data_IF_255402281693
#
_entry.id   IF_255402281693
#
_cell.length_a   1.000
_cell.length_b   1.000
_cell.length_c   1.000
_cell.angle_alpha   90.00
_cell.angle_beta   90.00
_cell.angle_gamma   90.00
#
_symmetry.space_group_name_H-M   'P 1'
#
loop_
_entity.id
_entity.type
_entity.pdbx_description
1 polymer ?
#
# COMPACT_ATOMS: atom_id res chain seq x y z
N UNK A 1 -12.76 -8.63 -14.02
CA UNK A 1 -12.90 -9.21 -15.51
C UNK A 1 -14.39 -9.81 -15.32
N UNK A 2 -15.48 -9.26 -16.63
CA UNK A 2 -16.94 -10.31 -16.03
C UNK A 2 -16.38 -11.24 -17.45
N UNK A 3 -17.35 -12.29 -17.14
CA UNK A 3 -16.75 -13.80 -17.53
C UNK A 3 -18.20 -13.57 -18.80
N UNK A 4 -17.54 -14.34 -20.14
CA UNK A 4 -18.23 -14.31 -21.38
C UNK A 4 -19.45 -14.42 -21.25
N UNK A 5 -20.48 -15.22 -20.18
CA UNK A 5 -21.35 -15.53 -19.58
C UNK A 5 -22.56 -14.85 -19.28
N UNK A 6 -21.71 -13.51 -17.99
CA UNK A 6 -22.27 -12.80 -17.85
C UNK A 6 -22.31 -11.60 -18.61
N UNK A 7 -21.56 -11.33 -19.83
CA UNK A 7 -22.08 -10.39 -20.97
C UNK A 7 -23.14 -10.83 -21.69
N UNK A 8 -23.07 -12.03 -21.90
CA UNK A 8 -24.09 -12.33 -22.28
C UNK A 8 -25.37 -11.90 -22.08
N UNK A 9 -25.60 -12.64 -20.36
CA UNK A 9 -26.77 -12.57 -19.45
C UNK A 9 -27.09 -10.77 -19.59
N UNK A 10 -26.42 -9.96 -19.61
CA UNK A 10 -26.75 -8.14 -19.62
C UNK A 10 -26.87 -8.01 -21.20
N UNK A 11 -26.33 -8.76 -22.10
CA UNK A 11 -27.42 -8.41 -23.20
C UNK A 11 -28.45 -9.14 -23.78
N UNK A 12 -28.86 -10.22 -23.01
CA UNK A 12 -29.98 -10.43 -23.35
C UNK A 12 -31.25 -9.59 -22.05
N UNK A 13 -30.69 -8.90 -21.81
CA UNK A 13 -31.69 -8.34 -20.68
C UNK A 13 -31.99 -8.78 -19.87
N UNK A 14 -31.27 -9.84 -18.77
CA UNK A 14 -31.12 -10.27 -17.95
C UNK A 14 -30.41 -10.25 -16.71
N UNK A 15 -30.33 -8.72 -16.42
CA UNK A 15 -29.87 -8.17 -15.17
C UNK A 15 -29.79 -8.80 -13.93
N UNK A 16 -30.61 -8.91 -13.45
CA UNK A 16 -30.55 -10.11 -11.94
C UNK A 16 -30.12 -10.83 -12.09
N UNK A 17 -30.41 -11.86 -13.05
CA UNK A 17 -29.99 -13.29 -13.51
C UNK A 17 -27.88 -13.07 -13.30
N UNK A 18 -27.68 -11.72 -14.30
CA UNK A 18 -26.10 -11.08 -13.79
C UNK A 18 -25.55 -10.97 -12.54
N UNK A 19 -26.95 -10.33 -11.54
CA UNK A 19 -26.17 -10.22 -10.26
C UNK A 19 -26.09 -11.52 -9.84
N UNK A 20 -27.47 -12.34 -9.34
CA UNK A 20 -27.11 -13.36 -8.46
C UNK A 20 -26.24 -14.47 -9.73
N UNK A 21 -25.65 -14.62 -10.81
CA UNK A 21 -24.28 -15.17 -11.08
C UNK A 21 -23.08 -14.12 -10.44
N UNK A 22 -23.15 -12.86 -10.38
CA UNK A 22 -21.81 -12.62 -9.29
C UNK A 22 -22.62 -12.84 -7.91
N UNK A 23 -23.30 -12.88 -7.51
CA UNK A 23 -23.51 -13.71 -5.96
C UNK A 23 -22.95 -14.96 -5.75
N UNK A 24 -23.34 -15.62 -6.71
CA UNK A 24 -22.67 -17.15 -6.32
C UNK A 24 -21.60 -17.22 -6.53
N UNK A 25 -20.82 -16.50 -7.41
CA UNK A 25 -19.59 -16.27 -7.64
C UNK A 25 -18.56 -16.39 -7.02
N UNK A 26 -19.81 -14.80 -5.29
CA UNK A 26 -18.88 -14.78 -4.69
C UNK A 26 -18.80 -15.35 -3.35
N UNK A 27 -20.26 -16.06 -3.05
CA UNK A 27 -20.28 -17.57 -2.57
C UNK A 27 -19.33 -18.74 -2.50
N UNK A 28 -19.63 -19.05 -3.42
CA UNK A 28 -19.54 -20.36 -4.26
C UNK A 28 -18.30 -20.55 -5.11
N UNK A 29 -18.01 -19.18 -5.77
CA UNK A 29 -16.37 -19.04 -6.97
C UNK A 29 -15.29 -20.15 -6.04
N UNK A 30 -14.45 -20.43 -6.93
CA UNK A 30 -13.44 -20.88 -5.96
C UNK A 30 -12.80 -18.79 -6.54
N UNK A 31 -12.38 -18.86 -4.81
CA UNK A 31 -12.03 -17.16 -4.74
C UNK A 31 -10.49 -17.28 -5.85
N UNK A 32 -10.42 -17.28 -6.66
CA UNK A 32 -9.86 -16.38 -7.83
C UNK A 32 -10.32 -15.07 -7.64
N UNK A 33 -10.57 -14.48 -6.29
CA UNK A 33 -9.60 -13.06 -6.42
C UNK A 33 -8.44 -13.03 -7.91
N UNK A 34 -9.07 -12.73 -8.62
CA UNK A 34 -7.90 -12.05 -9.23
C UNK A 34 -7.80 -10.58 -8.34
N UNK A 35 -6.94 -11.04 -7.05
CA UNK A 35 -6.39 -9.73 -6.70
C UNK A 35 -5.26 -9.28 -7.73
N UNK A 36 -5.38 -8.37 -8.48
CA UNK A 36 -3.83 -8.41 -9.31
C UNK A 36 -2.86 -8.22 -8.23
N UNK A 37 -1.75 -9.12 -9.08
CA UNK A 37 -0.96 -10.07 -8.50
C UNK A 37 0.01 -8.69 -8.31
N UNK A 38 0.10 -7.84 -8.90
CA UNK A 38 0.59 -6.63 -9.04
C UNK A 38 0.42 -5.74 -7.61
N UNK A 39 -0.97 -5.57 -7.99
CA UNK A 39 -1.45 -4.62 -6.76
C UNK A 39 -1.22 -5.07 -5.57
N UNK A 40 -1.28 -6.26 -5.42
CA UNK A 40 -0.92 -6.75 -3.72
C UNK A 40 0.67 -7.45 -3.73
N UNK A 41 1.56 -6.72 -4.33
CA UNK A 41 3.09 -7.19 -4.29
C UNK A 41 3.47 -5.22 -4.38
N UNK A 42 2.83 -4.34 -4.77
CA UNK A 42 2.90 -3.40 -4.99
C UNK A 42 2.76 -2.81 -3.48
N UNK A 43 1.54 -2.86 -2.92
CA UNK A 43 1.33 -2.66 -1.52
C UNK A 43 2.13 -3.29 -0.25
N UNK A 44 2.56 -4.22 -0.46
CA UNK A 44 3.55 -5.11 0.50
C UNK A 44 4.88 -4.66 0.47
N UNK A 45 5.31 -4.41 -0.79
CA UNK A 45 6.66 -3.80 -0.80
C UNK A 45 6.68 -2.35 -0.51
N UNK A 46 5.44 -1.60 -0.54
CA UNK A 46 5.37 -0.42 0.17
C UNK A 46 5.36 -0.54 1.48
N UNK A 47 4.15 -1.08 1.75
CA UNK A 47 3.91 -1.60 3.68
C UNK A 47 5.83 -2.21 3.78
N UNK A 48 6.56 -2.89 3.02
CA UNK A 48 7.73 -3.22 3.70
C UNK A 48 8.72 -1.87 4.14
N UNK A 49 8.43 -1.00 2.58
CA UNK A 49 9.97 0.05 2.87
C UNK A 49 9.49 1.01 3.97
N UNK A 50 8.13 0.96 4.13
CA UNK A 50 8.01 2.04 5.62
C UNK A 50 8.38 1.86 6.58
N UNK A 51 7.97 0.30 6.64
CA UNK A 51 8.59 0.10 7.71
C UNK A 51 10.43 -0.05 7.85
N UNK A 52 11.01 -0.16 6.69
CA UNK A 52 12.29 0.14 6.65
C UNK A 52 13.08 1.47 7.28
N UNK A 53 12.03 2.59 6.59
CA UNK A 53 11.96 3.33 6.75
C UNK A 53 12.05 4.27 8.09
N UNK A 54 11.12 3.65 8.71
CA UNK A 54 11.19 3.76 10.31
C UNK A 54 11.88 3.23 11.38
N UNK A 55 12.37 2.08 10.78
CA UNK A 55 13.28 1.08 11.48
C UNK A 55 14.98 1.93 11.54
N UNK A 56 14.84 2.69 10.25
CA UNK A 56 16.55 3.31 9.39
C UNK A 56 15.98 4.79 10.83
N UNK A 57 15.14 5.54 10.88
CA UNK A 57 14.75 6.68 11.54
C UNK A 57 15.15 6.07 13.04
N UNK A 58 14.47 5.45 13.66
CA UNK A 58 14.92 4.68 14.91
C UNK A 58 16.33 4.69 15.21
N UNK A 59 16.90 3.64 14.38
CA UNK A 59 18.13 3.63 14.36
C UNK A 59 19.30 4.63 14.96
N UNK A 60 18.95 5.84 13.59
CA UNK A 60 19.65 7.13 13.62
C UNK A 60 19.84 7.92 14.47
N UNK A 61 18.26 8.03 15.06
CA UNK A 61 18.02 9.00 16.73
C UNK A 61 18.56 7.74 18.20
N UNK A 62 18.54 7.27 18.03
CA UNK A 62 19.23 6.33 18.45
C UNK A 62 20.80 6.41 19.09
N UNK A 63 21.40 6.72 17.55
CA UNK A 63 22.66 7.10 17.43
C UNK A 63 23.00 8.20 18.04
N UNK A 64 22.56 9.24 16.98
CA UNK A 64 22.45 10.33 18.03
C UNK A 64 22.60 10.97 19.14
N UNK A 65 21.17 10.43 19.66
CA UNK A 65 21.47 10.16 21.20
C UNK A 65 22.55 9.96 21.80
N UNK A 66 22.73 8.85 21.48
CA UNK A 66 24.16 8.32 22.10
C UNK A 66 25.21 8.99 21.89
N UNK A 67 25.47 9.66 21.22
CA UNK A 67 26.73 10.48 20.31
C UNK A 67 26.36 11.86 21.44
N UNK A 68 25.30 12.57 21.19
CA UNK A 68 25.17 13.70 22.01
C UNK A 68 24.98 13.79 23.14
N UNK A 69 25.24 13.02 24.10
CA UNK A 69 24.57 12.26 25.37
C UNK A 69 25.75 13.12 26.28
N UNK A 70 25.05 14.31 27.49
CA UNK A 70 26.03 15.15 28.01
C UNK A 70 27.47 14.18 28.42
N UNK A 71 27.64 13.26 28.89
CA UNK A 71 29.00 12.35 29.10
C UNK A 71 30.31 12.60 28.38
N UNK A 72 29.65 12.55 26.80
CA UNK A 72 31.08 12.96 26.01
C UNK A 72 31.05 13.98 25.98
N UNK A 73 32.62 14.26 26.25
CA UNK A 73 33.04 16.28 26.02
C UNK A 73 32.82 16.17 24.09
N UNK A 74 33.48 17.49 24.24
CA UNK A 74 33.51 18.07 22.90
C UNK A 74 33.93 16.97 21.92
N UNK A 75 32.49 16.75 20.76
CA UNK A 75 32.93 15.86 19.29
C UNK A 75 33.93 16.17 18.82
N UNK A 76 34.79 15.06 18.39
CA UNK A 76 35.75 14.94 17.38
C UNK A 76 35.03 15.81 15.94
N UNK A 77 35.72 16.35 15.45
CA UNK A 77 35.98 16.64 13.91
C UNK A 77 34.88 15.97 13.01
N UNK A 78 35.18 14.02 13.26
CA UNK A 78 34.72 13.25 12.43
C UNK A 78 33.47 12.74 13.10
N UNK A 79 33.39 12.70 14.41
CA UNK A 79 31.86 13.10 14.92
C UNK A 79 31.11 14.14 14.16
N UNK A 80 31.68 15.19 14.46
CA UNK A 80 30.37 16.14 14.06
C UNK A 80 29.95 16.15 12.34
N UNK A 81 31.32 15.52 11.54
CA UNK A 81 30.75 15.02 9.98
C UNK A 81 29.80 14.08 9.94
N UNK A 82 30.04 13.08 11.11
CA UNK A 82 29.24 11.94 11.38
C UNK A 82 27.68 12.24 11.76
N UNK A 83 27.48 13.32 12.81
CA UNK A 83 26.61 13.93 12.93
C UNK A 83 25.08 14.10 12.21
N UNK A 84 26.19 15.32 11.18
CA UNK A 84 25.41 16.22 10.39
C UNK A 84 24.86 15.31 9.44
N UNK A 85 25.79 14.33 8.76
CA UNK A 85 25.51 13.28 7.74
C UNK A 85 23.92 12.00 8.16
N UNK A 86 23.89 11.99 9.32
CA UNK A 86 22.58 11.44 10.22
C UNK A 86 21.99 12.52 9.84
N UNK A 87 21.89 13.94 10.38
CA UNK A 87 20.79 14.61 10.54
C UNK A 87 20.32 14.98 8.90
N UNK A 88 20.68 14.92 7.74
CA UNK A 88 20.61 14.75 6.60
C UNK A 88 20.06 14.07 5.93
N UNK A 89 20.46 12.80 6.42
CA UNK A 89 19.78 11.24 6.12
C UNK A 89 18.21 11.11 6.64
N UNK A 90 18.33 11.72 7.93
CA UNK A 90 16.98 11.55 8.84
C UNK A 90 16.15 12.78 8.20
N UNK A 91 16.25 13.85 7.16
CA UNK A 91 15.81 15.16 6.38
C UNK A 91 15.03 13.95 5.60
N UNK A 92 16.01 13.18 4.77
CA UNK A 92 15.83 12.43 3.78
C UNK A 92 14.43 11.38 3.66
N UNK A 93 15.11 10.51 4.63
CA UNK A 93 13.78 9.41 5.22
C UNK A 93 12.83 10.37 5.23
N UNK A 94 12.37 11.55 6.06
CA UNK A 94 11.35 12.10 6.46
C UNK A 94 10.46 12.75 4.52
N UNK A 95 11.11 12.90 3.78
CA UNK A 95 10.79 13.40 2.69
C UNK A 95 10.58 11.76 2.15
N UNK A 96 11.18 10.99 1.87
CA UNK A 96 10.68 9.74 1.24
C UNK A 96 9.64 9.14 1.79
N UNK A 97 9.63 8.48 3.47
CA UNK A 97 7.99 8.65 4.63
C UNK A 97 6.92 9.05 3.64
N UNK A 98 7.16 10.73 3.76
CA UNK A 98 5.81 10.98 3.17
C UNK A 98 4.97 11.25 1.66
N UNK A 99 6.50 10.62 0.78
CA UNK A 99 6.46 10.43 -0.85
C UNK A 99 5.32 8.82 -0.76
N UNK A 100 6.09 8.29 0.04
CA UNK A 100 5.87 6.58 -0.06
C UNK A 100 4.20 6.48 0.64
N UNK A 101 3.94 7.54 1.84
CA UNK A 101 2.55 6.99 2.96
C UNK A 101 1.50 7.47 1.91
N UNK A 102 1.84 8.69 0.90
CA UNK A 102 0.44 9.23 -0.25
C UNK A 102 0.39 8.51 -1.03
N UNK A 103 1.71 7.83 -1.83
CA UNK A 103 1.36 6.68 -2.80
C UNK A 103 0.90 4.93 -2.19
N UNK A 104 0.96 4.82 -1.42
CA UNK A 104 0.66 3.86 -0.14
C UNK A 104 -1.19 4.29 0.07
N UNK A 105 -1.23 5.19 0.18
CA UNK A 105 -2.93 5.71 0.01
C UNK A 105 -3.75 5.78 -0.85
N UNK A 106 -3.10 5.82 -2.00
CA UNK A 106 -3.47 6.51 -3.54
C UNK A 106 -3.95 4.79 -3.87
N UNK A 107 -2.91 3.78 -3.37
CA UNK A 107 -2.40 2.41 -4.78
C UNK A 107 -3.81 1.57 -3.35
N UNK A 108 -3.56 2.07 -1.68
CA UNK A 108 -4.98 1.45 -1.31
C UNK A 108 -6.13 1.76 -1.59
N UNK A 109 -6.70 2.96 -1.61
CA UNK A 109 -7.76 3.26 -2.72
C UNK A 109 -7.81 2.56 -3.91
N UNK A 110 -7.27 2.43 -4.50
CA UNK A 110 -7.29 1.94 -6.07
C UNK A 110 -7.25 0.33 -6.00
N UNK A 111 -7.96 -0.50 -4.93
CA UNK A 111 -8.22 -1.85 -4.62
C UNK A 111 -9.07 -2.46 -5.86
N UNK A 112 -8.79 -3.32 -6.05
CA UNK A 112 -9.72 -3.75 -7.61
C UNK A 112 -10.43 -4.85 -6.96
N UNK A 113 -12.25 -4.16 -6.96
CA UNK A 113 -13.34 -4.27 -6.31
C UNK A 113 -13.70 -5.69 -6.20
N UNK A 114 -13.79 -5.84 -5.14
CA UNK A 114 -14.13 -7.51 -4.42
C UNK A 114 -15.71 -8.27 -4.95
N UNK A 115 -15.36 -9.76 -5.21
CA UNK A 115 -16.90 -9.59 -5.84
C UNK A 115 -17.95 -9.41 -5.26
N UNK A 116 -18.49 -9.62 -4.24
CA UNK A 116 -19.74 -8.51 -2.91
C UNK A 116 -19.88 -7.01 -3.63
N UNK A 117 -18.79 -6.76 -4.06
CA UNK A 117 -19.02 -4.80 -4.25
C UNK A 117 -18.86 -4.84 -6.04
N UNK A 118 -18.37 -5.72 -6.85
CA UNK A 118 -19.06 -6.30 -8.33
C UNK A 118 -20.53 -6.45 -7.96
N UNK A 119 -21.25 -7.74 -7.03
CA UNK A 119 -22.45 -7.67 -7.20
C UNK A 119 -23.65 -6.78 -6.71
N UNK A 120 -22.93 -5.39 -6.23
CA UNK A 120 -23.96 -4.64 -5.29
C UNK A 120 -23.62 -3.04 -6.69
N UNK A 121 -22.95 -2.80 -7.52
CA UNK A 121 -22.69 -2.11 -8.30
C UNK A 121 -23.80 -2.34 -9.54
N UNK A 122 -24.90 -1.89 -9.70
CA UNK A 122 -26.13 -1.90 -10.93
C UNK A 122 -25.43 -0.92 -11.86
N UNK A 123 -24.80 -1.50 -13.33
CA UNK A 123 -24.29 -0.78 -14.58
C UNK A 123 -26.05 0.02 -14.73
N UNK A 124 -26.38 1.13 -13.59
CA UNK A 124 -27.56 2.14 -14.39
C UNK A 124 -27.34 2.82 -15.78
N UNK A 125 -25.97 3.00 -16.47
CA UNK A 125 -25.68 3.56 -18.27
C UNK A 125 -25.63 2.44 -18.50
N UNK A 126 -26.98 1.87 -18.99
CA UNK A 126 -27.12 1.41 -20.79
C UNK A 126 -28.86 2.33 -21.10
#
# INVERSE_FOLDING_TARGET
>A
MASKFEKLLIKLGKPTWAQHLRHAQHIHGPQKTKIDPEWAKDIIKMDTHLREIGQREIYLHEEIKALTSLDHGPLSTEQRAQLAKWEMELEDLARKYWHLEREFYRREASVPPGPLQRATFYDIYV
#
